data_IF_304928105287
#
_entry.id   IF_304928105287
#
_cell.length_a   1.000
_cell.length_b   1.000
_cell.length_c   1.000
_cell.angle_alpha   90.00
_cell.angle_beta   90.00
_cell.angle_gamma   90.00
#
_symmetry.space_group_name_H-M   'P 1'
#
loop_
_entity.id
_entity.type
_entity.pdbx_description
1 polymer ?
#
# COMPACT_ATOMS: atom_id res chain seq x y z
N UNK A 1 -39.97 -12.66 -43.20
CA UNK A 1 -38.47 -11.98 -43.12
C UNK A 1 -37.73 -12.02 -41.39
N UNK A 2 -36.95 -13.11 -41.00
CA UNK A 2 -36.92 -13.27 -39.44
C UNK A 2 -35.45 -12.10 -39.32
N UNK A 3 -35.82 -11.45 -38.43
CA UNK A 3 -34.89 -10.42 -37.77
C UNK A 3 -34.10 -11.39 -36.39
N UNK A 4 -32.67 -11.90 -37.19
CA UNK A 4 -31.77 -12.60 -36.21
C UNK A 4 -31.28 -11.94 -35.85
N UNK A 5 -31.91 -11.42 -33.98
CA UNK A 5 -30.68 -10.97 -33.05
C UNK A 5 -29.34 -11.29 -32.67
N UNK A 6 -28.67 -10.62 -33.68
CA UNK A 6 -27.07 -11.26 -33.36
C UNK A 6 -26.70 -10.91 -31.37
N UNK A 7 -26.51 -11.59 -30.72
CA UNK A 7 -26.44 -11.27 -29.39
C UNK A 7 -25.06 -11.13 -29.12
N UNK A 8 -24.33 -9.55 -28.78
CA UNK A 8 -22.99 -9.88 -28.56
C UNK A 8 -22.91 -10.44 -27.74
N UNK A 9 -20.48 -10.72 -27.95
CA UNK A 9 -20.08 -11.59 -27.02
C UNK A 9 -20.00 -10.70 -26.14
N UNK A 10 -20.16 -11.23 -24.24
CA UNK A 10 -19.77 -10.96 -22.81
C UNK A 10 -18.83 -10.41 -23.34
N UNK A 11 -18.28 -9.48 -22.62
CA UNK A 11 -17.18 -8.70 -22.50
C UNK A 11 -16.32 -9.64 -21.71
N UNK A 12 -15.09 -9.47 -21.98
CA UNK A 12 -13.89 -10.75 -20.88
C UNK A 12 -14.49 -10.10 -19.49
N UNK A 13 -14.34 -11.23 -18.36
CA UNK A 13 -14.40 -10.89 -17.22
C UNK A 13 -12.79 -10.42 -16.85
N UNK A 14 -12.94 -9.10 -15.94
CA UNK A 14 -11.41 -8.54 -15.41
C UNK A 14 -11.40 -9.29 -14.52
N UNK A 15 -9.61 -9.79 -14.66
CA UNK A 15 -9.43 -10.16 -13.31
C UNK A 15 -9.21 -9.30 -12.36
N UNK A 16 -9.27 -9.62 -10.96
CA UNK A 16 -8.99 -8.84 -10.21
C UNK A 16 -7.77 -8.39 -10.04
N UNK A 17 -7.52 -7.52 -9.17
CA UNK A 17 -6.32 -6.29 -9.10
C UNK A 17 -5.70 -7.29 -7.77
N UNK A 18 -4.03 -7.55 -7.66
CA UNK A 18 -3.56 -8.24 -6.83
C UNK A 18 -3.85 -8.02 -5.97
N UNK A 19 -3.86 -6.11 -5.52
CA UNK A 19 -4.22 -5.86 -3.99
C UNK A 19 -5.53 -6.19 -3.36
N UNK A 20 -6.46 -6.46 -4.36
CA UNK A 20 -7.85 -7.02 -3.66
C UNK A 20 -7.43 -8.39 -3.18
N UNK A 21 -6.88 -9.44 -3.89
CA UNK A 21 -6.68 -10.96 -3.62
C UNK A 21 -5.90 -10.57 -2.11
N UNK A 22 -4.95 -9.91 -2.34
CA UNK A 22 -4.30 -9.59 -0.65
C UNK A 22 -5.17 -9.24 0.44
N UNK A 23 -6.03 -8.66 0.24
CA UNK A 23 -7.02 -8.13 1.39
C UNK A 23 -7.88 -9.57 2.33
N UNK A 24 -8.04 -10.26 1.21
CA UNK A 24 -8.52 -11.78 1.16
C UNK A 24 -7.34 -13.10 1.86
N UNK A 25 -6.07 -12.54 2.32
CA UNK A 25 -5.81 -13.41 3.64
C UNK A 25 -5.79 -13.14 4.86
N UNK A 26 -6.02 -13.84 5.09
CA UNK A 26 -6.40 -14.19 6.90
C UNK A 26 -5.14 -13.65 7.66
N UNK A 27 -5.11 -12.31 8.49
CA UNK A 27 -3.72 -12.19 9.17
C UNK A 27 -3.33 -13.23 10.25
N UNK A 28 -2.44 -12.98 10.96
CA UNK A 28 -2.40 -14.18 12.24
C UNK A 28 -2.96 -13.08 13.30
N UNK A 29 -3.17 -13.72 14.33
CA UNK A 29 -3.77 -12.62 15.62
C UNK A 29 -2.38 -11.56 15.59
N UNK A 30 -3.05 -10.75 15.98
CA UNK A 30 -2.78 -9.52 17.01
C UNK A 30 -2.04 -9.78 18.34
N UNK A 31 -0.67 -9.21 17.63
CA UNK A 31 0.58 -9.31 18.59
C UNK A 31 0.74 -8.44 19.52
N UNK A 32 0.52 -8.48 20.67
CA UNK A 32 0.22 -6.99 21.78
C UNK A 32 1.97 -6.04 21.34
N UNK A 33 2.92 -7.34 21.27
CA UNK A 33 4.38 -6.50 21.09
C UNK A 33 4.36 -6.02 19.68
N UNK A 34 3.74 -5.85 18.97
CA UNK A 34 3.62 -4.97 17.68
C UNK A 34 2.71 -3.63 17.27
N UNK A 35 2.48 -3.62 18.91
CA UNK A 35 2.25 -1.98 18.64
C UNK A 35 2.72 -1.56 19.67
N UNK A 36 2.92 -0.40 19.27
CA UNK A 36 2.86 1.17 19.86
C UNK A 36 2.61 1.53 20.24
N UNK A 37 3.04 2.27 21.87
CA UNK A 37 2.22 3.05 22.84
C UNK A 37 1.99 4.37 22.17
N UNK A 38 0.79 4.62 21.63
CA UNK A 38 0.42 5.84 20.96
C UNK A 38 0.40 6.56 22.81
N UNK A 39 1.76 7.80 22.48
CA UNK A 39 1.56 8.86 23.45
C UNK A 39 0.99 10.01 23.46
N UNK A 40 -0.33 9.80 24.07
CA UNK A 40 -1.01 11.26 23.90
C UNK A 40 -0.07 12.30 24.20
N UNK A 41 -0.05 13.14 23.01
CA UNK A 41 0.64 14.05 22.90
C UNK A 41 0.24 15.75 23.39
N UNK A 42 0.28 15.77 24.50
CA UNK A 42 -0.83 17.58 25.32
C UNK A 42 -0.26 18.60 24.19
N UNK A 43 -1.35 19.40 24.01
CA UNK A 43 -1.44 20.40 23.07
C UNK A 43 -0.38 21.56 23.13
N UNK A 44 0.92 21.31 23.98
CA UNK A 44 2.03 22.51 24.37
C UNK A 44 3.32 21.95 23.17
N UNK A 45 3.55 22.04 22.21
CA UNK A 45 5.21 22.14 21.81
C UNK A 45 5.60 22.77 20.47
N UNK A 46 5.35 24.04 20.44
CA UNK A 46 6.02 25.24 19.97
C UNK A 46 7.58 25.21 20.34
N UNK A 47 8.56 24.60 19.87
CA UNK A 47 10.36 24.88 19.85
C UNK A 47 11.44 23.87 20.08
N UNK A 48 10.78 22.39 20.51
CA UNK A 48 12.10 21.59 20.17
C UNK A 48 11.55 19.82 19.85
N UNK A 49 11.93 19.22 18.77
CA UNK A 49 11.71 17.94 18.79
C UNK A 49 11.60 17.21 20.13
N UNK A 50 10.75 16.62 20.32
CA UNK A 50 10.43 15.67 21.48
C UNK A 50 11.56 14.41 21.58
N UNK A 51 12.29 14.80 22.22
CA UNK A 51 12.99 13.19 22.72
C UNK A 51 12.38 11.76 22.54
N UNK A 52 12.56 11.34 21.35
CA UNK A 52 11.83 9.54 20.70
C UNK A 52 12.78 8.87 21.34
N UNK A 53 14.02 9.15 22.12
CA UNK A 53 14.54 7.65 22.24
C UNK A 53 14.11 6.55 22.87
N UNK A 54 13.23 6.81 23.82
CA UNK A 54 12.68 5.91 24.73
C UNK A 54 11.26 5.32 23.76
N UNK A 55 10.82 5.45 22.75
CA UNK A 55 10.03 4.67 21.85
C UNK A 55 10.86 3.26 21.68
N UNK A 56 9.57 2.70 21.75
CA UNK A 56 9.72 0.80 21.54
C UNK A 56 9.66 1.08 20.25
N UNK A 57 10.77 0.18 19.86
CA UNK A 57 11.14 -0.17 18.16
C UNK A 57 10.38 -1.91 18.10
N UNK A 58 9.82 -2.08 16.71
CA UNK A 58 9.07 -3.07 16.64
C UNK A 58 10.03 -4.30 16.32
N UNK A 59 9.74 -5.59 17.04
CA UNK A 59 10.74 -6.46 16.99
C UNK A 59 11.27 -6.75 15.04
N UNK A 60 9.83 -6.34 14.58
CA UNK A 60 10.19 -7.15 12.98
C UNK A 60 11.34 -5.70 12.37
N UNK A 61 11.84 -5.07 12.82
CA UNK A 61 12.54 -3.72 12.46
C UNK A 61 14.14 -4.00 13.13
N UNK A 62 14.27 -4.89 13.52
CA UNK A 62 15.69 -5.72 14.03
C UNK A 62 16.28 -6.25 13.17
N UNK A 63 15.92 -6.70 12.33
CA UNK A 63 15.90 -7.55 10.78
C UNK A 63 15.81 -7.21 9.40
N UNK A 64 15.76 -5.74 9.92
CA UNK A 64 14.54 -5.15 8.62
C UNK A 64 15.82 -5.26 7.04
N UNK A 65 17.21 -5.19 7.53
CA UNK A 65 18.52 -5.82 6.18
C UNK A 65 17.83 -7.20 5.82
N UNK A 66 18.00 -8.02 6.54
CA UNK A 66 17.65 -9.47 5.96
C UNK A 66 16.83 -9.76 5.06
N UNK A 67 15.84 -8.61 5.51
CA UNK A 67 13.91 -8.60 5.11
C UNK A 67 14.33 -7.76 4.05
N UNK A 68 15.26 -6.97 3.80
CA UNK A 68 15.09 -5.91 2.78
C UNK A 68 16.11 -7.05 1.75
N UNK A 69 16.98 -7.92 1.97
CA UNK A 69 17.43 -8.70 0.87
C UNK A 69 16.67 -9.75 0.55
N UNK A 70 15.95 -10.26 1.20
CA UNK A 70 14.92 -11.27 0.36
C UNK A 70 13.84 -10.73 -0.41
N UNK A 71 13.06 -9.58 0.13
CA UNK A 71 12.55 -8.31 -1.22
C UNK A 71 12.91 -7.87 -2.10
N UNK A 72 14.29 -7.55 -2.35
CA UNK A 72 15.06 -6.91 -3.27
C UNK A 72 14.77 -7.64 -4.59
N UNK A 73 14.13 -9.05 -4.87
CA UNK A 73 14.47 -9.17 -6.54
C UNK A 73 12.40 -9.41 -6.56
N UNK A 74 11.85 -9.09 -5.71
CA UNK A 74 10.50 -9.19 -5.75
C UNK A 74 9.83 -7.81 -6.69
N UNK A 75 9.32 -7.84 -7.68
CA UNK A 75 8.24 -6.92 -8.67
C UNK A 75 6.84 -6.48 -7.86
N UNK A 76 7.72 -5.26 -7.28
CA UNK A 76 6.69 -4.34 -7.01
C UNK A 76 5.10 -4.21 -7.25
N UNK A 77 4.80 -4.42 -8.72
CA UNK A 77 3.49 -4.45 -9.57
C UNK A 77 3.21 -5.43 -9.41
N UNK A 78 3.54 -6.56 -9.05
CA UNK A 78 2.65 -8.04 -9.35
C UNK A 78 1.72 -7.52 -7.67
N UNK A 79 1.96 -6.53 -6.49
CA UNK A 79 1.63 -6.66 -4.89
C UNK A 79 0.88 -5.64 -5.34
N UNK A 80 1.30 -4.35 -5.87
CA UNK A 80 0.14 -3.25 -5.93
C UNK A 80 -0.63 -3.13 -6.85
N UNK A 81 -0.31 -3.61 -7.80
CA UNK A 81 -0.48 -3.42 -9.48
C UNK A 81 0.18 -2.27 -9.86
N UNK A 82 0.43 -2.35 -11.44
CA UNK A 82 1.42 -0.97 -12.20
C UNK A 82 0.60 0.30 -12.22
N UNK A 83 -0.32 0.57 -11.51
CA UNK A 83 -1.10 1.97 -11.79
C UNK A 83 -1.14 2.08 -10.48
N UNK A 84 -1.83 3.56 -9.65
CA UNK A 84 -1.65 4.00 -8.76
C UNK A 84 -2.89 4.43 -9.26
N UNK A 85 -4.29 4.31 -8.30
CA UNK A 85 -5.42 4.71 -8.58
C UNK A 85 -5.46 6.07 -8.22
N UNK A 86 -6.71 6.82 -9.34
CA UNK A 86 -6.88 8.42 -8.96
C UNK A 86 -7.39 8.48 -7.79
N UNK A 87 -6.74 9.75 -7.26
CA UNK A 87 -7.24 10.04 -5.88
C UNK A 87 -8.51 11.06 -6.16
N UNK A 88 -9.54 10.03 -5.65
CA UNK A 88 -11.15 10.81 -5.81
C UNK A 88 -10.99 11.93 -4.19
N UNK A 89 -10.87 13.06 -4.20
CA UNK A 89 -11.13 13.73 -2.96
C UNK A 89 -12.49 13.65 -2.91
N UNK A 90 -13.36 13.83 -3.75
CA UNK A 90 -14.77 13.80 -3.33
C UNK A 90 -15.00 12.43 -2.40
N UNK A 91 -14.94 11.23 -3.15
CA UNK A 91 -14.77 10.52 -2.20
C UNK A 91 -14.21 9.98 -0.78
N UNK A 92 -13.26 10.88 -0.90
CA UNK A 92 -12.14 10.87 0.42
C UNK A 92 -12.52 11.44 1.54
N UNK A 93 -13.26 12.98 1.17
CA UNK A 93 -13.46 14.23 1.66
C UNK A 93 -14.82 14.75 1.31
N UNK A 94 -15.78 13.78 1.48
CA UNK A 94 -17.64 13.51 1.22
C UNK A 94 -17.50 14.93 1.80
N UNK A 95 -18.92 15.80 1.46
CA UNK A 95 -19.61 16.85 1.93
C UNK A 95 -20.37 17.18 3.51
N UNK A 96 -20.55 15.76 3.47
CA UNK A 96 -21.25 15.22 5.13
C UNK A 96 -19.52 15.32 6.00
N UNK A 97 -18.78 15.20 6.08
CA UNK A 97 -17.61 15.48 6.82
C UNK A 97 -17.25 16.85 6.80
N UNK A 98 -17.36 17.42 6.00
CA UNK A 98 -16.73 19.27 5.41
C UNK A 98 -18.29 19.80 6.45
N UNK A 99 -19.49 19.10 6.39
CA UNK A 99 -20.91 19.81 7.44
C UNK A 99 -20.63 19.27 8.45
N UNK A 100 -19.89 18.30 9.02
CA UNK A 100 -19.46 17.74 10.29
C UNK A 100 -18.58 18.64 11.25
N UNK A 101 -17.74 19.25 10.12
CA UNK A 101 -16.62 20.21 10.85
C UNK A 101 -17.38 21.68 10.50
N UNK A 102 -18.23 21.77 10.29
CA UNK A 102 -18.33 23.36 10.06
C UNK A 102 -17.79 24.17 9.10
N UNK A 103 -17.27 23.50 8.29
CA UNK A 103 -16.20 23.92 6.90
C UNK A 103 -16.84 23.87 5.55
N UNK A 104 -16.58 24.60 5.20
CA UNK A 104 -16.47 24.66 3.41
C UNK A 104 -15.41 24.22 2.97
N UNK A 105 -16.26 23.60 1.55
CA UNK A 105 -15.01 22.31 0.70
C UNK A 105 -14.54 23.73 -0.44
N UNK A 106 -13.32 24.05 -0.52
CA UNK A 106 -11.71 24.54 -1.55
C UNK A 106 -12.74 23.98 -2.97
N UNK A 107 -12.88 25.64 -3.31
CA UNK A 107 -13.49 25.29 -4.94
C UNK A 107 -12.57 26.02 -5.72
N UNK A 108 -11.52 25.09 -5.56
CA UNK A 108 -10.27 25.95 -6.64
C UNK A 108 -9.72 24.63 -7.67
N UNK A 109 -9.96 25.10 -8.82
CA UNK A 109 -9.72 24.18 -10.31
C UNK A 109 -8.06 24.07 -10.34
N UNK A 110 -7.65 23.38 -10.53
CA UNK A 110 -6.31 23.04 -10.48
C UNK A 110 -5.45 23.51 -12.07
N UNK A 111 -4.43 24.32 -11.63
CA UNK A 111 -3.90 24.51 -12.81
C UNK A 111 -3.15 23.73 -13.81
N UNK A 112 -1.92 24.23 -14.58
CA UNK A 112 -0.98 22.98 -14.76
C UNK A 112 -0.19 21.95 -14.45
N UNK A 113 -0.33 22.17 -12.82
CA UNK A 113 0.52 20.96 -11.99
C UNK A 113 -0.46 19.99 -11.95
N UNK A 114 -1.66 19.94 -12.52
CA UNK A 114 -2.72 18.67 -12.79
C UNK A 114 -2.15 17.54 -13.85
N UNK A 115 -1.63 17.88 -14.70
CA UNK A 115 -1.06 17.75 -16.09
C UNK A 115 0.01 16.97 -15.89
N UNK A 116 0.61 15.85 -15.62
CA UNK A 116 1.67 14.80 -15.90
C UNK A 116 1.46 14.28 -16.89
N UNK A 117 0.63 13.93 -18.33
CA UNK A 117 0.40 12.92 -19.32
C UNK A 117 1.82 13.02 -19.83
N UNK A 118 2.53 14.02 -19.93
CA UNK A 118 3.74 13.96 -20.80
C UNK A 118 4.93 13.47 -19.99
N UNK A 119 5.03 13.53 -18.72
CA UNK A 119 5.80 13.07 -17.63
C UNK A 119 5.63 11.52 -17.56
N UNK A 120 5.33 10.38 -18.25
CA UNK A 120 4.77 9.39 -17.80
C UNK A 120 5.75 8.90 -18.52
N UNK A 121 5.80 7.64 -17.84
CA UNK A 121 7.12 6.72 -18.29
C UNK A 121 6.76 5.91 -19.05
N UNK A 122 7.30 5.51 -20.14
CA UNK A 122 6.99 4.16 -21.30
C UNK A 122 6.79 2.74 -20.46
N UNK A 123 6.51 1.82 -21.05
CA UNK A 123 6.65 0.63 -20.71
C UNK A 123 8.22 0.26 -20.92
N UNK A 124 9.08 0.62 -22.26
CA UNK A 124 10.33 0.43 -22.39
C UNK A 124 11.28 0.87 -21.23
N UNK A 125 11.04 2.27 -20.47
CA UNK A 125 11.33 2.77 -19.23
C UNK A 125 11.17 1.41 -18.11
N UNK A 126 9.60 1.27 -17.95
CA UNK A 126 9.61 0.72 -17.11
C UNK A 126 10.29 -0.83 -16.82
N UNK A 127 10.46 -1.39 -17.96
CA UNK A 127 10.99 -2.89 -18.17
C UNK A 127 12.17 -2.46 -17.62
N UNK A 128 12.86 -1.71 -18.32
CA UNK A 128 14.59 -1.36 -18.41
C UNK A 128 14.83 -1.10 -16.82
N UNK A 129 14.19 -0.68 -15.86
CA UNK A 129 14.06 -0.26 -14.63
C UNK A 129 14.16 -1.02 -14.05
N UNK A 130 13.00 -2.29 -14.04
CA UNK A 130 12.42 -3.63 -13.71
C UNK A 130 13.88 -4.74 -13.63
N UNK A 131 14.67 -4.62 -14.90
CA UNK A 131 16.07 -5.31 -15.38
C UNK A 131 17.06 -4.95 -14.73
N UNK A 132 17.10 -3.29 -14.53
CA UNK A 132 18.40 -2.56 -13.73
C UNK A 132 18.29 -3.37 -11.97
N UNK A 133 17.16 -3.39 -11.63
CA UNK A 133 17.02 -3.15 -10.48
C UNK A 133 16.94 -5.07 -9.69
N UNK A 134 17.00 -5.68 -10.85
CA UNK A 134 16.64 -7.28 -10.43
C UNK A 134 15.03 -7.81 -9.87
N UNK A 135 14.41 -6.94 -10.28
CA UNK A 135 12.49 -7.52 -9.94
C UNK A 135 12.32 -8.52 -11.34
N UNK A 136 12.36 -9.37 -10.83
CA UNK A 136 12.60 -10.63 -11.79
C UNK A 136 11.36 -11.80 -11.05
N UNK A 137 11.15 -11.76 -9.60
CA UNK A 137 10.02 -12.39 -9.07
C UNK A 137 8.54 -12.36 -8.76
N UNK A 138 7.73 -12.72 -9.16
CA UNK A 138 6.49 -12.32 -8.95
C UNK A 138 6.24 -12.56 -7.25
N UNK A 139 5.19 -11.96 -6.73
CA UNK A 139 4.86 -12.06 -5.89
C UNK A 139 4.06 -12.82 -5.62
N UNK A 140 3.42 -13.80 -4.93
CA UNK A 140 2.62 -15.19 -4.78
C UNK A 140 1.92 -15.51 -3.58
N UNK A 141 0.68 -15.42 -3.16
CA UNK A 141 0.29 -15.97 -1.96
C UNK A 141 0.97 -17.16 -1.62
N UNK A 142 0.91 -18.08 -2.24
CA UNK A 142 1.32 -19.30 -1.65
C UNK A 142 2.88 -19.19 -1.39
N UNK A 143 4.00 -18.56 -1.06
CA UNK A 143 5.45 -18.56 -0.67
C UNK A 143 4.73 -18.64 0.77
N UNK A 144 4.79 -19.99 1.03
CA UNK A 144 4.82 -20.37 2.47
C UNK A 144 5.74 -20.03 3.48
N UNK A 145 6.86 -19.44 3.13
CA UNK A 145 7.76 -18.27 3.75
C UNK A 145 7.13 -17.18 4.31
N UNK A 146 6.07 -16.33 3.77
CA UNK A 146 5.46 -15.12 4.25
C UNK A 146 4.83 -15.18 5.29
N UNK A 147 4.31 -16.23 5.41
CA UNK A 147 3.65 -16.22 6.70
C UNK A 147 3.89 -16.99 8.43
N UNK A 148 5.20 -17.79 7.80
CA UNK A 148 5.94 -18.44 9.02
C UNK A 148 7.05 -17.14 8.98
N UNK A 149 7.93 -16.27 8.34
CA UNK A 149 8.34 -16.09 8.97
C UNK A 149 8.51 -14.47 10.01
N UNK A 150 6.93 -14.47 9.91
CA UNK A 150 6.67 -13.50 11.14
C UNK A 150 5.80 -14.29 12.17
N UNK A 151 5.58 -15.63 11.80
CA UNK A 151 5.23 -16.38 13.18
C UNK A 151 6.67 -17.17 14.26
N UNK A 152 7.46 -16.98 13.38
CA UNK A 152 9.21 -17.98 13.64
C UNK A 152 10.00 -17.06 14.93
N UNK A 153 9.42 -15.77 15.55
CA UNK A 153 10.41 -15.27 16.29
C UNK A 153 10.99 -16.20 17.88
N UNK A 154 12.24 -16.50 17.75
CA UNK A 154 12.31 -17.57 18.70
C UNK A 154 12.05 -16.56 20.40
N UNK A 155 11.06 -17.24 21.38
CA UNK A 155 11.37 -16.93 22.39
C UNK A 155 12.25 -16.38 23.29
N UNK A 156 12.31 -15.51 24.04
CA UNK A 156 13.19 -14.23 24.18
C UNK A 156 13.37 -15.29 25.67
N UNK A 157 15.00 -15.66 26.38
CA UNK A 157 14.73 -16.50 27.54
C UNK A 157 14.92 -15.69 28.42
N UNK A 158 13.83 -16.26 29.36
CA UNK A 158 13.55 -15.67 31.11
C UNK A 158 14.44 -15.43 31.59
N UNK A 159 14.58 -14.48 31.71
CA UNK A 159 15.97 -13.93 33.29
C UNK A 159 14.85 -13.75 34.05
#
# INVERSE_FOLDING_TARGET
SGSGQQQRPSPPKREPEPWLTLREIKLPEKRPEDNYEISDKGEDSETEEPDRSHKQLPKWSSQYLELIEKQTGTDPDTIFGSRVPRCDLLTIFSDELYARCSKERPQRKRGSSGEWKQDRLSKQEVTEYKRKMGHNKKWMINNAENVSANASAPAAPTR
#
